data_IF_411331840342
#
_entry.id   IF_411331840342
#
_cell.length_a   1.000
_cell.length_b   1.000
_cell.length_c   1.000
_cell.angle_alpha   90.00
_cell.angle_beta   90.00
_cell.angle_gamma   90.00
#
_symmetry.space_group_name_H-M   'P 1'
#
loop_
_entity.id
_entity.type
_entity.pdbx_description
1 polymer ?
#
# COMPACT_ATOMS: atom_id res chain seq x y z
N UNK A 1 4.26 -1.87 12.26
CA UNK A 1 3.18 -2.55 12.15
C UNK A 1 2.63 -2.57 10.99
N UNK A 2 1.73 -3.86 10.58
CA UNK A 2 1.77 -4.09 9.88
C UNK A 2 0.03 -3.39 9.22
N UNK A 3 -0.38 -3.05 7.92
CA UNK A 3 -1.56 -2.41 8.10
C UNK A 3 -2.31 -3.13 6.32
N UNK A 4 -3.60 -3.26 6.46
CA UNK A 4 -4.26 -3.45 4.93
C UNK A 4 -4.52 -2.40 3.81
N UNK A 5 -4.01 -2.37 3.17
CA UNK A 5 -4.52 -1.22 1.84
C UNK A 5 -4.77 -1.51 0.72
N UNK A 6 -5.27 -0.37 -0.10
CA UNK A 6 -5.86 -0.91 -1.88
C UNK A 6 -5.19 0.24 -2.77
N UNK A 7 -4.67 -0.56 -3.49
CA UNK A 7 -3.91 0.09 -4.97
C UNK A 7 -4.98 1.31 -5.40
N UNK A 8 -4.88 2.11 -5.64
CA UNK A 8 -5.90 2.88 -6.10
C UNK A 8 -4.33 3.65 -7.53
N UNK A 9 -3.16 3.71 -7.27
CA UNK A 9 -2.73 3.88 -8.21
C UNK A 9 -1.52 3.22 -8.51
N UNK A 10 -1.02 2.53 -9.86
CA UNK A 10 0.19 1.51 -10.46
C UNK A 10 0.80 2.29 -11.31
N UNK A 11 0.51 3.52 -11.57
CA UNK A 11 1.05 4.16 -13.07
C UNK A 11 2.16 5.40 -13.06
N UNK A 12 3.37 4.90 -12.79
CA UNK A 12 4.32 6.00 -12.33
C UNK A 12 4.65 5.39 -10.60
N UNK A 13 3.76 6.26 -10.10
CA UNK A 13 4.18 6.32 -8.45
C UNK A 13 3.22 5.39 -8.32
N UNK A 14 3.76 4.23 -7.55
CA UNK A 14 2.32 3.64 -6.91
C UNK A 14 2.10 3.79 -5.21
N UNK A 15 0.83 4.27 -5.34
CA UNK A 15 -0.04 4.41 -4.38
C UNK A 15 -1.27 3.96 -3.98
N UNK A 16 -1.30 3.38 -2.72
CA UNK A 16 -1.95 2.52 -1.78
C UNK A 16 -2.73 3.29 -0.56
N UNK A 17 -4.30 3.29 -0.40
CA UNK A 17 -5.17 4.13 0.37
C UNK A 17 -4.98 2.81 1.54
N UNK A 18 -4.73 3.24 2.89
CA UNK A 18 -5.38 2.59 3.97
C UNK A 18 -7.02 1.88 4.02
N UNK A 19 -6.93 0.99 4.42
CA UNK A 19 -8.48 0.30 4.97
C UNK A 19 -8.62 -0.08 6.06
N UNK A 20 -7.53 0.07 7.10
CA UNK A 20 -7.37 -0.11 8.51
C UNK A 20 -8.02 1.26 9.50
N UNK A 21 -7.68 1.22 10.43
CA UNK A 21 -7.66 2.02 11.66
C UNK A 21 -7.72 3.57 11.55
N UNK A 22 -6.41 3.77 10.25
CA UNK A 22 -6.30 5.26 9.67
C UNK A 22 -6.48 4.93 8.32
N UNK A 23 -8.04 5.29 7.84
CA UNK A 23 -8.53 5.26 6.84
C UNK A 23 -8.38 6.55 6.08
N UNK A 24 -7.93 6.17 4.61
CA UNK A 24 -7.85 6.92 3.43
C UNK A 24 -6.10 7.74 3.36
N UNK A 25 -5.55 7.62 4.25
CA UNK A 25 -3.94 7.94 3.66
C UNK A 25 -3.65 7.45 2.90
N UNK A 26 -2.81 8.53 1.82
CA UNK A 26 -1.87 7.99 0.64
C UNK A 26 -0.89 7.55 1.00
N UNK A 27 -0.54 6.12 1.06
CA UNK A 27 0.97 5.62 1.20
C UNK A 27 1.58 5.52 -0.47
N UNK A 28 3.00 5.42 -0.03
CA UNK A 28 3.58 5.64 -1.54
C UNK A 28 4.67 4.18 -1.28
N UNK A 29 4.00 3.31 -2.07
CA UNK A 29 4.61 2.01 -2.39
C UNK A 29 5.83 1.33 -3.23
N UNK A 30 6.95 1.74 -2.47
CA UNK A 30 8.35 1.25 -3.40
C UNK A 30 8.28 -0.64 -3.89
N UNK A 31 6.84 -1.15 -4.00
CA UNK A 31 6.55 -2.20 -4.96
C UNK A 31 6.16 -1.66 -6.31
N UNK A 32 6.87 -1.83 -7.63
CA UNK A 32 6.40 -1.03 -8.55
C UNK A 32 5.68 -2.76 -9.49
N UNK A 33 5.63 -3.77 -9.17
CA UNK A 33 4.29 -4.65 -9.67
C UNK A 33 3.36 -4.96 -9.09
N UNK A 34 2.38 -3.91 -8.64
CA UNK A 34 1.01 -4.33 -8.14
C UNK A 34 0.24 -3.54 -9.28
N UNK A 35 -1.16 -4.58 -8.92
CA UNK A 35 -2.53 -4.14 -9.92
C UNK A 35 -3.28 -3.11 -9.23
N UNK A 36 -4.40 -2.39 -10.24
CA UNK A 36 -5.16 -1.31 -9.74
C UNK A 36 -5.83 -2.13 -8.92
N UNK A 37 -6.71 -1.36 -7.69
CA UNK A 37 -7.66 -2.30 -7.23
C UNK A 37 -6.83 -3.11 -6.26
N UNK A 38 -5.81 -3.99 -6.47
CA UNK A 38 -5.30 -5.28 -5.19
C UNK A 38 -5.26 -4.83 -3.98
N UNK A 39 -6.11 -5.45 -3.32
CA UNK A 39 -5.99 -5.16 -1.83
C UNK A 39 -4.59 -6.05 -0.94
N UNK A 40 -3.64 -4.93 -0.64
CA UNK A 40 -2.21 -5.40 0.36
C UNK A 40 -2.30 -5.51 1.25
N UNK A 41 -1.28 -5.64 2.16
CA UNK A 41 -0.85 -5.20 3.32
C UNK A 41 0.46 -4.97 3.35
N UNK A 42 0.63 -3.69 4.16
CA UNK A 42 2.20 -2.90 3.87
C UNK A 42 2.28 -2.92 5.38
N UNK A 43 3.79 -2.84 5.51
CA UNK A 43 4.67 -2.29 6.52
C UNK A 43 5.15 -1.13 6.14
N UNK A 44 5.02 0.25 6.97
CA UNK A 44 5.39 1.65 6.61
C UNK A 44 6.65 1.10 7.05
N UNK A 45 7.67 1.76 6.66
CA UNK A 45 9.39 1.91 6.57
C UNK A 45 9.69 3.65 7.01
N UNK A 46 8.60 4.22 6.36
CA UNK A 46 9.09 5.50 6.84
C UNK A 46 8.13 6.48 6.67
N UNK A 47 7.75 7.76 7.47
CA UNK A 47 7.26 8.88 7.85
C UNK A 47 7.78 10.26 7.46
N UNK A 48 7.41 10.89 6.16
CA UNK A 48 8.46 12.09 6.30
C UNK A 48 7.45 12.96 6.33
N UNK A 49 7.49 13.57 7.72
CA UNK A 49 6.69 14.84 7.94
C UNK A 49 6.73 15.92 7.41
N UNK A 50 7.97 16.40 6.73
CA UNK A 50 7.98 17.69 6.33
C UNK A 50 7.10 17.47 4.81
N UNK A 51 7.52 16.93 3.99
CA UNK A 51 7.29 16.43 2.99
C UNK A 51 5.59 15.72 2.94
N UNK A 52 4.72 15.56 4.25
CA UNK A 52 3.53 14.91 4.21
C UNK A 52 3.72 13.85 3.61
N UNK A 53 4.47 12.77 3.57
CA UNK A 53 4.92 11.52 2.46
C UNK A 53 5.02 10.29 3.80
N UNK A 54 4.40 9.21 3.14
CA UNK A 54 4.47 7.82 3.89
C UNK A 54 4.94 7.03 3.23
N UNK A 55 6.13 6.52 3.84
CA UNK A 55 6.67 5.33 2.59
C UNK A 55 6.29 3.94 3.31
N UNK A 56 5.63 3.19 2.44
CA UNK A 56 5.71 1.43 2.80
C UNK A 56 6.19 0.81 1.33
N UNK A 57 6.49 -0.68 2.44
CA UNK A 57 6.80 -1.89 1.07
C UNK A 57 5.30 -2.87 1.65
N UNK A 58 5.45 -3.67 0.32
CA UNK A 58 4.04 -4.77 0.46
C UNK A 58 4.77 -5.87 1.47
N UNK A 59 3.83 -6.53 2.51
CA UNK A 59 4.39 -7.52 2.90
C UNK A 59 3.57 -9.13 2.61
N UNK A 60 2.38 -8.87 2.22
CA UNK A 60 1.29 -9.72 1.12
C UNK A 60 0.39 -8.99 0.39
N UNK A 61 -0.45 -9.63 -0.20
CA UNK A 61 -1.40 -9.99 -1.21
C UNK A 61 -2.11 -10.44 -0.78
N UNK A 62 -3.12 -9.76 -0.27
CA UNK A 62 -4.72 -10.28 0.11
C UNK A 62 -6.00 -10.53 -1.07
N UNK A 63 -5.22 -10.79 -2.22
CA UNK A 63 -6.62 -11.16 -3.05
C UNK A 63 -5.75 -12.01 -3.94
N UNK A 64 -4.87 -13.01 -3.64
CA UNK A 64 -4.42 -14.36 -4.76
C UNK A 64 -5.39 -15.48 -3.33
N UNK A 65 -7.05 -15.86 -3.69
CA UNK A 65 -6.81 -17.16 -3.61
C UNK A 65 -5.62 -18.49 -4.55
N UNK A 66 -4.76 -18.56 -3.49
CA UNK A 66 -4.38 -19.48 -4.20
C UNK A 66 -5.54 -21.00 -4.44
N UNK A 67 -6.08 -21.17 -5.78
CA UNK A 67 -6.96 -22.06 -6.07
C UNK A 67 -5.96 -22.96 -6.74
N UNK A 68 -5.45 -23.88 -5.67
CA UNK A 68 -4.78 -25.10 -6.14
C UNK A 68 -5.62 -25.83 -5.51
#
# INVERSE_FOLDING_TARGET
>A
KKFKALVVQNDGICIAKLDDEIKGADIILYDTRVNLLESVEVQILEADIIMAKIYAKITQRLGKESNV
#
